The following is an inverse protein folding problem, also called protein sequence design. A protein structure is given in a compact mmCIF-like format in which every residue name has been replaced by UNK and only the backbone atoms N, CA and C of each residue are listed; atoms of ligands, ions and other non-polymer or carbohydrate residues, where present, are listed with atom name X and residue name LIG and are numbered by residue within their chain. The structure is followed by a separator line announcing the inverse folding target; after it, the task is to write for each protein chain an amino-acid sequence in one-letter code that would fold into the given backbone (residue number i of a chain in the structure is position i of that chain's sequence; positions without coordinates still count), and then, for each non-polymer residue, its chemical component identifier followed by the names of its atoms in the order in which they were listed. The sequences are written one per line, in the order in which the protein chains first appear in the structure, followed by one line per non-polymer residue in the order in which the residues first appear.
data_IF_323294992707
#
_entry.id   IF_323294992707
#
_cell.length_a   1.000
_cell.length_b   1.000
_cell.length_c   1.000
_cell.angle_alpha   90.00
_cell.angle_beta   90.00
_cell.angle_gamma   90.00
#
_symmetry.space_group_name_H-M   'P 1'
#
loop_
_entity.id
_entity.type
_entity.pdbx_description
1 polymer ?
#
# COMPACT_ATOMS: atom_id res chain seq x y z
N UNK A 1 -8.53 -7.18 -20.22
CA UNK A 1 -6.91 -6.07 -20.30
C UNK A 1 -6.41 -6.61 -19.10
N UNK A 2 -5.61 -7.46 -18.95
CA UNK A 2 -4.85 -8.02 -18.27
C UNK A 2 -4.20 -6.77 -17.39
N UNK A 3 -4.48 -6.90 -15.94
CA UNK A 3 -3.59 -5.64 -15.12
C UNK A 3 -2.52 -5.94 -14.83
N UNK A 4 -1.62 -5.38 -14.88
CA UNK A 4 0.06 -5.72 -14.87
C UNK A 4 0.43 -5.01 -13.40
N UNK A 5 0.19 -6.47 -12.44
CA UNK A 5 0.44 -6.10 -10.85
C UNK A 5 1.60 -5.04 -10.23
N UNK A 6 2.92 -5.03 -11.32
CA UNK A 6 4.01 -4.42 -11.04
C UNK A 6 3.67 -2.72 -10.88
N UNK A 7 2.78 -2.43 -11.94
CA UNK A 7 2.50 -0.78 -11.66
C UNK A 7 2.47 -0.25 -11.21
N UNK A 8 2.06 -1.06 -10.02
CA UNK A 8 1.40 -0.48 -8.64
C UNK A 8 2.99 -0.26 -8.04
N UNK A 9 3.92 -1.23 -8.25
CA UNK A 9 5.69 -0.89 -7.73
C UNK A 9 5.75 1.34 -7.66
N UNK A 10 5.38 1.58 -9.15
CA UNK A 10 5.71 2.85 -9.55
C UNK A 10 5.11 3.93 -8.53
N UNK A 11 3.65 3.36 -7.93
CA UNK A 11 2.94 4.51 -6.99
C UNK A 11 3.98 4.42 -5.43
N UNK A 12 3.83 5.78 -5.43
CA UNK A 12 4.51 6.43 -4.30
C UNK A 12 4.10 6.11 -3.04
N UNK A 13 4.11 5.69 -1.74
CA UNK A 13 3.42 5.04 -0.83
C UNK A 13 3.04 6.38 0.49
N UNK A 14 4.42 7.19 0.46
CA UNK A 14 4.61 8.14 1.20
C UNK A 14 4.79 9.47 0.62
N UNK A 15 3.85 9.81 -0.23
CA UNK A 15 3.89 10.94 -1.35
C UNK A 15 3.28 12.07 -0.53
N UNK A 16 3.86 13.04 -0.53
CA UNK A 16 3.75 14.06 0.86
C UNK A 16 4.26 14.01 1.79
N UNK A 17 4.69 12.92 2.26
CA UNK A 17 5.79 13.10 3.96
C UNK A 17 6.65 13.80 3.84
N UNK A 18 7.56 14.56 4.49
CA UNK A 18 9.23 15.63 4.75
C UNK A 18 9.56 14.39 5.21
N UNK A 19 10.73 13.69 4.89
CA UNK A 19 11.58 13.03 4.84
C UNK A 19 13.14 13.95 5.40
N UNK A 20 13.87 13.12 6.10
CA UNK A 20 15.17 14.20 6.05
C UNK A 20 15.84 13.63 4.81
N UNK A 21 15.64 12.92 3.81
CA UNK A 21 16.57 12.48 2.88
C UNK A 21 17.64 11.60 3.13
N UNK A 22 17.33 10.84 4.25
CA UNK A 22 18.09 9.34 4.47
C UNK A 22 16.85 8.42 4.56
N UNK A 23 16.12 8.76 4.06
CA UNK A 23 14.71 7.19 3.74
C UNK A 23 15.26 6.64 2.06
N UNK A 24 15.42 5.35 2.56
CA UNK A 24 15.75 4.50 1.33
C UNK A 24 14.80 3.15 1.11
N UNK A 25 14.15 3.26 0.03
CA UNK A 25 13.39 1.53 -0.29
C UNK A 25 14.71 0.70 -0.93
N UNK A 26 14.83 -0.55 0.42
CA UNK A 26 15.47 -1.44 -0.01
C UNK A 26 14.84 -2.85 -0.88
N UNK A 27 13.70 -2.72 -0.44
CA UNK A 27 12.73 -3.99 -1.86
C UNK A 27 11.83 -3.69 -2.00
N UNK A 28 10.84 -3.57 -3.25
CA UNK A 28 9.37 -3.28 -3.27
C UNK A 28 9.03 -4.32 -4.47
N UNK A 29 7.78 -5.13 -3.92
CA UNK A 29 7.54 -6.28 -4.68
C UNK A 29 5.88 -6.89 -4.57
N UNK A 30 5.51 -7.50 -5.61
CA UNK A 30 4.50 -8.33 -5.16
C UNK A 30 4.37 -9.69 -4.87
N UNK A 31 3.95 -9.83 -4.09
CA UNK A 31 4.47 -11.64 -3.54
C UNK A 31 3.22 -12.23 -3.38
N UNK A 32 3.02 -13.12 -2.45
CA UNK A 32 2.16 -13.91 -2.63
C UNK A 32 2.18 -14.20 -0.51
N UNK A 33 1.46 -13.76 0.39
CA UNK A 33 1.62 -13.85 1.76
C UNK A 33 2.07 -14.94 2.37
N UNK A 34 2.89 -15.26 3.22
CA UNK A 34 2.97 -16.55 3.88
C UNK A 34 2.89 -16.63 5.30
N UNK A 35 2.53 -14.99 5.92
CA UNK A 35 1.73 -14.97 7.17
C UNK A 35 0.69 -13.45 7.11
N UNK A 36 0.07 -13.85 7.85
CA UNK A 36 -0.81 -12.62 7.94
C UNK A 36 -0.37 -11.24 7.94
N UNK A 37 -0.93 -10.08 7.57
CA UNK A 37 -0.22 -8.93 7.56
C UNK A 37 -1.22 -8.13 7.45
N UNK A 38 -1.41 -6.58 7.78
CA UNK A 38 -2.19 -5.24 7.79
C UNK A 38 -2.04 -4.63 6.64
N UNK A 39 -2.85 -4.13 5.68
CA UNK A 39 -3.25 -3.54 4.69
C UNK A 39 -2.18 -1.89 5.41
N UNK A 40 -1.30 -1.50 5.11
CA UNK A 40 -0.79 0.47 5.15
C UNK A 40 -2.00 1.09 4.72
N UNK A 41 -2.57 0.99 3.61
CA UNK A 41 -3.28 1.98 3.42
C UNK A 41 -4.95 1.73 3.72
N UNK A 42 -5.82 0.43 3.55
CA UNK A 42 -6.73 0.61 3.93
C UNK A 42 -7.25 -0.41 5.20
N UNK A 43 -5.88 -0.88 6.12
CA UNK A 43 -6.28 -1.82 6.97
C UNK A 43 -6.84 -2.50 7.75
N UNK A 44 -7.15 -3.35 6.36
CA UNK A 44 -7.35 -4.81 6.17
C UNK A 44 -6.61 -6.02 6.40
N UNK A 45 -7.24 -6.83 7.04
CA UNK A 45 -6.54 -7.94 6.99
C UNK A 45 -5.90 -9.01 5.71
N UNK A 46 -4.47 -9.13 5.95
CA UNK A 46 -4.12 -9.87 4.31
C UNK A 46 -3.62 -11.27 4.81
N UNK A 47 -4.86 -12.59 4.28
CA UNK A 47 -4.42 -13.50 4.65
C UNK A 47 -3.13 -14.25 4.15
N UNK A 48 -2.47 -15.69 4.49
CA UNK A 48 -1.63 -16.26 3.86
C UNK A 48 -2.28 -17.02 2.49
N UNK A 49 -1.58 -16.71 1.55
CA UNK A 49 -1.58 -17.14 0.44
C UNK A 49 -2.27 -15.89 -0.69
N UNK A 50 -2.91 -14.87 -0.30
CA UNK A 50 -3.29 -13.83 -0.75
C UNK A 50 -1.86 -12.82 -1.45
N UNK A 51 -2.14 -12.20 -2.75
CA UNK A 51 -1.47 -11.31 -3.29
C UNK A 51 -1.29 -9.83 -2.18
N UNK A 52 -0.45 -9.29 -2.27
CA UNK A 52 -0.04 -7.98 -2.00
C UNK A 52 1.31 -7.44 -2.33
N UNK A 53 1.32 -6.12 -2.44
CA UNK A 53 2.87 -5.40 -2.64
C UNK A 53 2.92 -5.46 -1.27
N UNK A 54 4.63 -5.62 -1.08
CA UNK A 54 5.37 -5.74 0.22
C UNK A 54 6.87 -5.10 -0.23
N UNK A 55 6.66 -3.87 0.70
CA UNK A 55 7.70 -2.69 0.65
C UNK A 55 8.90 -3.11 1.71
N UNK A 56 9.90 -3.13 1.93
CA UNK A 56 10.48 -2.64 3.13
C UNK A 56 11.60 -1.49 3.10
N UNK A 57 11.47 -0.56 4.31
CA UNK A 57 11.96 1.07 3.97
C UNK A 57 13.29 1.47 5.13
N UNK A 58 13.79 1.91 4.99
CA UNK A 58 14.92 2.89 5.84
C UNK A 58 14.44 3.98 6.29
N UNK A 59 14.09 4.47 7.73
CA UNK A 59 13.39 5.66 7.70
C UNK A 59 14.08 6.12 9.10
N UNK A 60 15.03 7.11 9.51
CA UNK A 60 15.51 7.49 10.33
C UNK A 60 16.55 6.37 10.81
N UNK A 61 17.07 5.68 10.23
CA UNK A 61 17.96 4.40 10.60
C UNK A 61 17.36 2.86 11.04
N UNK A 62 15.86 2.92 11.28
CA UNK A 62 15.00 1.56 11.48
C UNK A 62 14.29 1.28 10.15
N UNK A 63 14.14 -0.06 10.55
CA UNK A 63 13.34 -0.40 9.54
C UNK A 63 12.32 -1.26 9.33
N UNK A 64 11.39 -0.72 8.33
CA UNK A 64 10.35 -0.56 8.26
C UNK A 64 9.45 -1.75 7.20
N UNK A 65 8.59 -2.84 7.11
CA UNK A 65 7.74 -2.95 6.59
C UNK A 65 6.47 -3.05 6.11
N UNK A 66 5.84 -2.53 5.19
CA UNK A 66 4.66 -2.40 4.42
C UNK A 66 3.95 -3.46 3.62
N UNK A 67 2.72 -3.29 3.92
CA UNK A 67 2.17 -4.58 2.76
C UNK A 67 0.81 -3.73 2.66
N UNK A 68 0.57 -4.05 1.57
CA UNK A 68 -0.70 -3.47 0.95
C UNK A 68 -1.41 -4.64 -0.31
N UNK A 69 -2.74 -4.84 0.42
CA UNK A 69 -3.54 -5.83 -0.39
C UNK A 69 -4.02 -5.80 -1.48
N UNK A 70 -3.92 -6.71 -2.29
CA UNK A 70 -4.28 -6.86 -3.76
C UNK A 70 -5.58 -6.01 -3.78
N UNK A 71 -6.57 -5.41 -3.32
CA UNK A 71 -7.70 -4.51 -3.53
C UNK A 71 -7.06 -2.92 -3.34
N UNK A 72 -6.36 -2.96 -2.35
CA UNK A 72 -5.33 -1.66 -2.68
C UNK A 72 -3.96 -1.51 -3.96
N UNK A 73 -3.14 -2.62 -4.20
CA UNK A 73 -2.56 -2.92 -5.37
C UNK A 73 -3.20 -2.37 -6.96
N UNK A 74 -4.49 -2.93 -6.79
CA UNK A 74 -5.28 -2.66 -8.23
C UNK A 74 -5.62 -0.82 -7.95
N UNK A 75 -6.30 -0.52 -6.83
CA UNK A 75 -6.03 0.81 -6.55
C UNK A 75 -4.81 1.81 -7.86
N UNK A 76 -4.08 1.06 -6.61
CA UNK A 76 -2.37 2.07 -7.36
C UNK A 76 -2.23 1.74 -8.73
N UNK A 77 -2.73 0.41 -9.24
CA UNK A 77 -2.36 0.55 -10.63
C UNK A 77 -2.82 1.12 -11.61
N UNK A 78 -4.10 1.06 -10.71
CA UNK A 78 -5.36 2.39 -11.53
C UNK A 78 -4.83 3.64 -11.63
N UNK A 79 -4.29 3.99 -10.82
CA UNK A 79 -3.99 5.78 -9.95
C UNK A 79 -2.52 5.77 -11.02
N UNK A 80 -1.66 5.01 -10.90
CA UNK A 80 -0.60 5.52 -11.46
C UNK A 80 -0.81 5.57 -13.01
N UNK A 81 -1.28 4.39 -13.63
CA UNK A 81 -1.55 4.38 -15.24
C UNK A 81 -2.97 5.59 -16.00
N UNK A 82 -3.44 6.21 -14.60
CA UNK A 82 -4.67 7.28 -14.82
C UNK A 82 -5.94 6.44 -15.68
N UNK A 83 -5.81 5.53 -14.49
CA UNK A 83 -7.18 4.71 -15.79
C UNK A 83 -8.65 4.58 -14.68
N UNK A 84 -9.03 6.35 -14.37
CA UNK A 84 -10.15 6.25 -14.18
C UNK A 84 -10.79 7.35 -14.79
N UNK A 85 -11.95 7.94 -14.19
CA UNK A 85 -12.44 9.41 -15.33
C UNK A 85 -12.85 9.92 -14.11
N UNK A 86 -13.15 9.77 -12.99
CA UNK A 86 -13.55 10.87 -12.04
C UNK A 86 -12.66 11.40 -10.86
N UNK A 87 -12.51 10.26 -10.12
CA UNK A 87 -11.72 10.52 -8.35
C UNK A 87 -10.88 8.86 -9.00
N UNK A 88 -9.35 9.31 -8.22
CA UNK A 88 -8.54 8.31 -7.94
C UNK A 88 -8.91 7.24 -6.97
N UNK A 89 -9.35 6.02 -7.48
CA UNK A 89 -9.60 5.26 -6.69
C UNK A 89 -8.98 4.89 -5.23
N UNK A 90 -7.73 5.37 -5.17
CA UNK A 90 -6.40 4.78 -4.66
C UNK A 90 -7.37 6.16 -2.90
N UNK A 91 -7.89 7.34 -3.12
CA UNK A 91 -8.23 8.13 -2.36
C UNK A 91 -9.44 7.05 -1.49
N UNK A 92 -10.42 6.81 -2.11
CA UNK A 92 -11.07 5.86 -1.70
C UNK A 92 -10.96 4.89 -0.36
N UNK A 93 -9.13 4.16 -0.82
CA UNK A 93 -8.78 3.23 0.07
C UNK A 93 -8.57 3.87 1.06
N UNK A 94 -7.86 5.35 1.18
CA UNK A 94 -7.15 6.19 1.97
C UNK A 94 -8.43 5.70 3.23
N UNK A 95 -9.78 6.51 2.51
CA UNK A 95 -10.77 6.74 3.93
C UNK A 95 -11.32 5.40 4.44
N UNK A 96 -11.13 4.27 3.65
CA UNK A 96 -11.53 2.78 4.37
C UNK A 96 -10.75 2.73 5.74
N UNK A 97 -9.56 2.81 5.14
CA UNK A 97 -8.13 3.07 6.30
C UNK A 97 -9.01 4.28 7.20
N UNK A 98 -9.01 5.34 7.07
CA UNK A 98 -8.87 6.05 8.07
C UNK A 98 -10.08 5.67 9.51
N UNK A 99 -11.66 4.89 8.37
CA UNK A 99 -12.38 4.97 9.25
C UNK A 99 -11.99 3.21 10.16
N UNK A 100 -11.45 2.53 9.21
CA UNK A 100 -10.73 1.28 10.21
C UNK A 100 -9.80 1.57 11.03
N UNK A 101 -8.92 2.29 11.02
CA UNK A 101 -8.07 3.40 12.35
C UNK A 101 -8.80 3.40 13.40
N UNK A 102 -9.85 4.25 12.94
CA UNK A 102 -10.71 5.07 14.26
C UNK A 102 -11.37 4.22 14.69
N UNK A 103 -12.16 2.90 14.22
CA UNK A 103 -12.82 1.90 14.82
C UNK A 103 -12.28 1.41 15.95
N UNK A 104 -10.52 1.30 15.85
CA UNK A 104 -10.09 0.30 16.44
C UNK A 104 -9.09 1.59 18.16
N UNK A 105 -9.01 1.99 17.78
CA UNK A 105 -9.08 3.45 18.34
C UNK A 105 -9.93 3.68 20.13
N UNK A 106 -11.13 3.73 19.25
CA UNK A 106 -12.32 3.17 20.00
C UNK A 106 -12.71 2.35 20.72
N UNK A 107 -11.90 1.19 20.54
CA UNK A 107 -12.49 -0.27 21.70
C UNK A 107 -11.13 -0.19 22.64
#
# INVERSE_FOLDING_TARGET
MDINLEDALDFDLFEGDIGDGTERCLSDKIVKCRKPHVCYVCGSKIEPGQIARSSTWVFDGELHSYYNCEICVHAMVKSVNSDYDDEDPIHARYEVGEVSRAKREAQ
#
